data_IF_302957519392
#
_entry.id   IF_302957519392
#
_cell.length_a   1.000
_cell.length_b   1.000
_cell.length_c   1.000
_cell.angle_alpha   90.00
_cell.angle_beta   90.00
_cell.angle_gamma   90.00
#
_symmetry.space_group_name_H-M   'P 1'
#
loop_
_entity.id
_entity.type
_entity.pdbx_description
1 polymer ?
#
# COMPACT_ATOMS: atom_id res chain seq x y z
N UNK A 1 -78.51 -36.36 -4.02
CA UNK A 1 -78.60 -34.99 -3.59
C UNK A 1 -77.89 -34.53 -2.59
N UNK A 2 -76.19 -34.12 -2.62
CA UNK A 2 -75.72 -33.04 -1.69
C UNK A 2 -75.43 -33.38 -0.20
N UNK A 3 -74.47 -34.04 -0.29
CA UNK A 3 -72.97 -33.21 0.12
C UNK A 3 -72.96 -32.18 0.99
N UNK A 4 -72.64 -32.02 2.43
CA UNK A 4 -71.65 -31.66 3.30
C UNK A 4 -71.25 -31.60 4.10
N UNK A 5 -70.57 -32.90 4.71
CA UNK A 5 -69.85 -32.70 6.14
C UNK A 5 -68.77 -31.56 6.56
N UNK A 6 -68.73 -31.04 7.39
CA UNK A 6 -68.37 -29.93 8.05
C UNK A 6 -66.77 -30.21 8.39
N UNK A 7 -65.48 -30.43 7.30
CA UNK A 7 -64.57 -30.42 7.85
C UNK A 7 -63.92 -28.99 7.70
N UNK A 8 -63.60 -28.58 8.49
CA UNK A 8 -62.98 -27.49 8.96
C UNK A 8 -61.47 -27.82 8.99
N UNK A 9 -60.69 -27.73 7.41
CA UNK A 9 -58.88 -27.77 7.56
C UNK A 9 -58.68 -26.46 8.05
N UNK A 10 -57.04 -26.34 9.04
CA UNK A 10 -56.79 -25.16 9.38
C UNK A 10 -55.57 -24.96 8.16
N UNK A 11 -56.35 -23.75 7.37
CA UNK A 11 -55.06 -23.56 6.17
C UNK A 11 -54.49 -22.35 7.41
N UNK A 12 -52.80 -23.08 7.29
CA UNK A 12 -52.15 -22.02 7.83
C UNK A 12 -51.75 -20.75 6.79
N UNK A 13 -51.98 -19.93 6.89
CA UNK A 13 -52.15 -18.84 5.94
C UNK A 13 -50.33 -18.87 6.44
N UNK A 14 -49.58 -19.56 5.55
CA UNK A 14 -48.41 -18.75 5.04
C UNK A 14 -47.68 -17.76 4.94
N UNK A 15 -47.71 -16.70 5.78
CA UNK A 15 -47.29 -15.29 5.95
C UNK A 15 -46.04 -15.14 5.50
N UNK A 16 -45.71 -15.20 3.81
CA UNK A 16 -44.24 -15.09 3.59
C UNK A 16 -44.23 -13.53 3.97
N UNK A 17 -43.67 -13.20 4.71
CA UNK A 17 -43.13 -12.06 5.40
C UNK A 17 -41.94 -11.60 4.02
N UNK A 18 -42.26 -10.91 3.19
CA UNK A 18 -41.73 -10.08 2.30
C UNK A 18 -41.39 -8.93 2.58
N UNK A 19 -40.13 -9.27 3.85
CA UNK A 19 -39.43 -7.97 4.03
C UNK A 19 -39.16 -7.44 2.90
N UNK A 20 -39.45 -5.88 2.78
CA UNK A 20 -38.96 -5.20 1.99
C UNK A 20 -37.54 -4.84 1.63
N UNK A 21 -37.09 -4.70 0.63
CA UNK A 21 -35.69 -4.70 0.63
C UNK A 21 -35.36 -3.50 1.20
N UNK A 22 -34.41 -3.27 2.15
CA UNK A 22 -33.88 -2.48 3.20
C UNK A 22 -33.22 -1.14 2.33
N UNK A 23 -33.89 0.17 2.05
CA UNK A 23 -34.04 0.86 0.85
C UNK A 23 -32.93 1.78 1.48
N UNK A 24 -31.15 1.60 0.65
CA UNK A 24 -30.02 2.80 1.25
C UNK A 24 -30.47 4.12 0.73
N UNK A 25 -31.14 4.26 0.42
CA UNK A 25 -31.34 5.92 -0.52
C UNK A 25 -30.69 6.86 -0.57
N UNK A 26 -30.43 7.11 0.97
CA UNK A 26 -30.03 8.40 1.27
C UNK A 26 -28.33 8.81 1.81
N UNK A 27 -27.63 8.00 1.01
CA UNK A 27 -26.12 7.70 1.40
C UNK A 27 -25.49 7.91 0.32
N UNK A 28 -25.64 6.99 -0.47
CA UNK A 28 -25.23 7.39 -2.63
C UNK A 28 -24.86 8.62 -2.98
N UNK A 29 -25.92 9.33 -2.89
CA UNK A 29 -25.55 10.91 -3.20
C UNK A 29 -24.40 11.67 -2.86
N UNK A 30 -24.45 11.66 -1.05
CA UNK A 30 -23.16 11.90 -0.21
C UNK A 30 -21.44 11.94 -1.36
N UNK A 31 -21.81 10.57 -1.68
CA UNK A 31 -20.31 9.38 -1.68
C UNK A 31 -19.79 9.88 -3.14
N UNK A 32 -21.45 10.12 -4.17
CA UNK A 32 -21.27 10.47 -5.55
C UNK A 32 -20.68 11.40 -6.05
N UNK A 33 -20.68 12.34 -5.03
CA UNK A 33 -19.90 14.07 -5.07
C UNK A 33 -18.56 13.98 -4.03
N UNK A 34 -18.56 13.06 -3.16
CA UNK A 34 -17.17 13.18 -2.52
C UNK A 34 -16.18 12.21 -3.02
N UNK A 35 -16.18 11.01 -3.14
CA UNK A 35 -15.29 9.93 -3.62
C UNK A 35 -14.34 9.98 -5.19
N UNK A 36 -15.04 10.80 -5.93
CA UNK A 36 -14.83 11.21 -7.21
C UNK A 36 -13.03 12.17 -6.88
N UNK A 37 -13.74 13.32 -6.35
CA UNK A 37 -12.34 14.31 -6.18
C UNK A 37 -11.65 13.50 -5.87
N UNK A 38 -12.07 13.14 -4.07
CA UNK A 38 -10.58 12.56 -3.56
C UNK A 38 -10.08 11.55 -3.95
N UNK A 39 -10.80 10.43 -4.74
CA UNK A 39 -9.73 9.54 -6.09
C UNK A 39 -8.98 10.36 -6.62
N UNK A 40 -9.12 11.32 -7.52
CA UNK A 40 -8.35 12.27 -8.06
C UNK A 40 -7.23 12.90 -7.65
N UNK A 41 -7.62 13.41 -6.66
CA UNK A 41 -6.48 13.84 -5.39
C UNK A 41 -5.16 12.85 -5.44
N UNK A 42 -6.20 11.52 -4.97
CA UNK A 42 -4.99 10.19 -4.02
C UNK A 42 -4.31 10.14 -5.58
N UNK A 43 -5.02 9.84 -6.66
CA UNK A 43 -4.61 9.56 -7.93
C UNK A 43 -3.42 10.60 -8.41
N UNK A 44 -3.07 11.67 -8.67
CA UNK A 44 -2.14 12.61 -8.53
C UNK A 44 -1.11 12.54 -7.41
N UNK A 45 -1.24 12.84 -6.34
CA UNK A 45 -0.23 12.99 -5.44
C UNK A 45 0.25 11.39 -5.56
N UNK A 46 -0.22 10.44 -5.51
CA UNK A 46 0.17 8.67 -5.25
C UNK A 46 1.08 8.76 -6.21
N UNK A 47 0.51 8.94 -8.10
CA UNK A 47 1.56 8.87 -8.84
C UNK A 47 2.65 9.17 -8.95
N UNK A 48 2.41 11.28 -8.98
CA UNK A 48 3.81 11.59 -8.93
C UNK A 48 4.74 11.37 -7.72
N UNK A 49 4.43 10.99 -6.79
CA UNK A 49 4.95 11.19 -5.60
C UNK A 49 5.65 9.25 -5.97
N UNK A 50 4.89 8.15 -5.95
CA UNK A 50 5.55 6.62 -6.24
C UNK A 50 6.30 7.06 -7.44
N UNK A 51 5.87 7.65 -8.95
CA UNK A 51 6.91 7.42 -9.42
C UNK A 51 8.02 8.07 -9.66
N UNK A 52 8.23 9.24 -8.74
CA UNK A 52 9.43 10.33 -8.55
C UNK A 52 10.01 8.72 -7.37
N UNK A 53 9.44 8.09 -6.06
CA UNK A 53 10.56 7.15 -5.90
C UNK A 53 11.36 6.12 -7.03
N UNK A 54 10.42 5.57 -7.72
CA UNK A 54 10.91 4.88 -8.79
C UNK A 54 12.01 5.22 -10.11
N UNK A 55 11.68 6.70 -9.55
CA UNK A 55 12.84 7.34 -10.55
C UNK A 55 14.12 7.67 -10.17
N UNK A 56 14.24 7.48 -8.52
CA UNK A 56 15.02 8.04 -7.61
C UNK A 56 15.81 6.22 -7.59
N UNK A 57 15.21 5.42 -7.29
CA UNK A 57 15.37 4.29 -6.71
C UNK A 57 16.53 3.84 -7.92
N UNK A 58 16.26 4.00 -9.15
CA UNK A 58 16.71 3.59 -10.54
C UNK A 58 18.13 4.62 -11.29
N UNK A 59 17.85 6.00 -10.62
CA UNK A 59 18.44 6.68 -11.58
C UNK A 59 19.58 7.17 -10.58
N UNK A 60 19.00 7.50 -9.22
CA UNK A 60 20.20 8.19 -8.27
C UNK A 60 20.84 6.79 -7.47
N UNK A 61 19.99 6.03 -6.99
CA UNK A 61 20.46 4.51 -6.03
C UNK A 61 20.49 4.00 -6.78
N UNK A 62 20.79 3.36 -7.71
CA UNK A 62 21.13 2.12 -8.82
C UNK A 62 20.69 0.96 -8.28
N UNK A 63 19.67 1.06 -7.62
CA UNK A 63 19.20 -0.44 -6.90
C UNK A 63 20.28 -1.31 -6.07
N UNK A 64 21.33 -0.84 -5.45
CA UNK A 64 22.74 -1.63 -5.24
C UNK A 64 22.39 -2.60 -3.60
N UNK A 65 20.93 -2.66 -3.41
CA UNK A 65 20.95 -2.76 -2.07
C UNK A 65 19.52 -3.87 -1.95
N UNK A 66 19.10 -5.01 -1.69
CA UNK A 66 18.14 -5.67 -0.94
C UNK A 66 16.62 -4.78 -1.02
N UNK A 67 17.15 -4.01 0.35
CA UNK A 67 16.08 -2.94 0.41
C UNK A 67 15.74 -1.86 -0.47
N UNK A 68 16.75 -1.30 -1.49
CA UNK A 68 16.10 -0.37 -2.36
C UNK A 68 15.28 -1.46 -3.46
N UNK A 69 15.73 -2.65 -4.03
CA UNK A 69 14.44 -3.48 -4.44
C UNK A 69 13.02 -3.60 -3.89
N UNK A 70 13.11 -4.20 -2.91
CA UNK A 70 11.85 -3.54 -2.23
C UNK A 70 11.21 -2.77 -1.89
N UNK A 71 11.41 -1.67 -2.08
CA UNK A 71 11.32 -0.36 -1.75
C UNK A 71 10.95 -0.02 -3.32
N UNK A 72 11.18 -0.26 -4.46
CA UNK A 72 11.08 -0.30 -5.70
C UNK A 72 9.98 -0.87 -5.90
N UNK A 73 9.57 -2.27 -5.70
CA UNK A 73 8.30 -3.22 -5.91
C UNK A 73 7.46 -2.76 -5.15
N UNK A 74 7.44 -2.10 -3.94
CA UNK A 74 6.40 -1.12 -3.21
C UNK A 74 6.44 0.09 -3.91
N UNK A 75 6.94 0.53 -4.25
CA UNK A 75 6.68 1.46 -5.40
C UNK A 75 5.77 1.14 -6.49
N UNK A 76 6.38 -0.07 -7.03
CA UNK A 76 5.18 -0.44 -8.48
C UNK A 76 4.13 -1.03 -7.86
N UNK A 77 4.00 -1.68 -6.85
CA UNK A 77 2.65 -2.17 -5.87
C UNK A 77 1.43 -1.03 -5.92
N UNK A 78 2.00 0.16 -5.49
CA UNK A 78 1.61 1.17 -5.34
C UNK A 78 0.59 1.92 -6.44
N UNK A 79 1.89 2.26 -7.19
CA UNK A 79 1.53 2.40 -8.98
C UNK A 79 0.27 1.46 -10.07
N UNK A 80 0.31 0.66 -9.52
CA UNK A 80 -0.79 -0.57 -10.08
C UNK A 80 -2.24 0.09 -9.10
N UNK A 81 -1.84 -0.39 -8.18
CA UNK A 81 -3.13 0.41 -7.51
C UNK A 81 -3.86 1.61 -7.23
N UNK A 82 -2.68 2.53 -7.85
CA UNK A 82 -2.99 4.08 -8.39
C UNK A 82 -3.66 3.97 -9.65
N UNK A 83 -3.50 3.23 -10.59
CA UNK A 83 -3.47 2.86 -12.33
C UNK A 83 -4.99 2.55 -11.98
N UNK A 84 -6.03 2.33 -10.97
CA UNK A 84 -7.16 1.63 -11.17
C UNK A 84 -8.19 3.06 -10.65
N UNK A 85 -7.67 4.07 -9.88
CA UNK A 85 -7.97 5.10 -9.23
C UNK A 85 -9.16 5.73 -9.96
N UNK A 86 -8.62 6.32 -11.45
CA UNK A 86 -9.29 6.78 -12.46
C UNK A 86 -10.52 6.35 -12.30
N UNK A 87 -10.62 4.87 -12.64
CA UNK A 87 -12.15 4.07 -12.88
C UNK A 87 -12.94 3.93 -12.18
N UNK A 88 -12.29 3.74 -10.77
CA UNK A 88 -13.15 3.52 -9.32
C UNK A 88 -13.48 5.03 -9.43
N UNK A 89 -13.12 6.20 -9.56
CA UNK A 89 -13.99 7.47 -9.21
C UNK A 89 -14.88 8.31 -10.68
N UNK A 90 -14.62 7.74 -11.46
CA UNK A 90 -15.98 7.14 -13.01
C UNK A 90 -17.13 6.36 -12.39
N UNK A 91 -17.05 5.28 -11.79
CA UNK A 91 -18.07 4.38 -11.07
C UNK A 91 -18.54 4.44 -9.81
N UNK A 92 -17.97 5.78 -8.90
CA UNK A 92 -18.49 6.48 -7.95
C UNK A 92 -19.81 7.82 -8.51
N UNK A 93 -19.04 8.35 -9.79
CA UNK A 93 -19.86 9.10 -10.01
C UNK A 93 -21.28 8.65 -10.91
N UNK A 94 -20.69 7.89 -11.84
CA UNK A 94 -21.89 7.49 -12.22
C UNK A 94 -21.40 5.76 -12.73
N UNK A 95 -22.34 5.07 -13.49
CA UNK A 95 -22.39 3.61 -13.88
C UNK A 95 -21.50 2.90 -14.28
N UNK A 96 -20.79 1.83 -14.29
CA UNK A 96 -19.87 0.66 -14.91
C UNK A 96 -19.83 0.85 -15.78
N UNK A 97 -19.40 1.75 -17.50
CA UNK A 97 -19.56 1.79 -18.44
C UNK A 97 -18.35 0.71 -19.05
N UNK A 98 -17.30 0.13 -18.70
CA UNK A 98 -16.13 -0.27 -19.18
C UNK A 98 -16.19 -1.60 -19.69
N UNK A 99 -17.28 -2.44 -19.07
CA UNK A 99 -17.60 -4.05 -19.19
C UNK A 99 -16.99 -4.81 -18.31
N UNK A 100 -17.04 -5.88 -18.61
CA UNK A 100 -17.28 -6.92 -17.75
C UNK A 100 -15.23 -7.19 -17.89
N UNK A 101 -14.66 -7.16 -19.00
CA UNK A 101 -13.29 -7.65 -19.12
C UNK A 101 -12.27 -6.19 -18.19
N UNK A 102 -12.60 -5.33 -18.19
CA UNK A 102 -12.11 -4.22 -17.39
C UNK A 102 -12.60 -3.99 -15.89
N UNK A 103 -13.57 -4.56 -15.60
CA UNK A 103 -14.11 -4.87 -14.08
C UNK A 103 -13.29 -5.87 -13.76
N UNK A 104 -13.15 -6.72 -14.30
CA UNK A 104 -12.10 -8.03 -14.30
C UNK A 104 -10.57 -7.28 -13.56
N UNK A 105 -10.12 -6.76 -14.56
CA UNK A 105 -8.91 -6.53 -14.82
C UNK A 105 -8.30 -5.59 -14.30
N UNK A 106 -9.34 -4.18 -13.70
CA UNK A 106 -8.86 -3.26 -12.67
C UNK A 106 -9.12 -3.84 -11.31
N UNK A 107 -10.18 -4.57 -10.65
CA UNK A 107 -10.26 -5.56 -9.72
C UNK A 107 -8.81 -6.00 -9.61
N UNK A 108 -8.27 -6.89 -10.68
CA UNK A 108 -7.56 -7.85 -10.53
C UNK A 108 -5.93 -6.83 -10.07
N UNK A 109 -5.66 -5.85 -11.04
CA UNK A 109 -4.45 -4.79 -10.53
C UNK A 109 -4.70 -4.19 -9.16
N UNK A 110 -6.19 -3.64 -8.88
CA UNK A 110 -6.31 -3.47 -7.40
C UNK A 110 -5.93 -3.98 -6.53
N UNK A 111 -5.97 -5.59 -6.41
CA UNK A 111 -6.24 -6.77 -5.44
C UNK A 111 -4.52 -7.06 -5.56
N UNK A 112 -3.60 -7.24 -6.64
CA UNK A 112 -2.46 -7.42 -7.04
C UNK A 112 -1.48 -6.16 -6.33
N UNK A 113 -1.77 -5.15 -6.32
CA UNK A 113 -1.41 -3.97 -5.64
C UNK A 113 -1.88 -3.78 -4.40
N UNK A 114 -2.95 -4.67 -3.84
CA UNK A 114 -3.11 -4.15 -1.95
C UNK A 114 -2.65 -5.36 -1.79
N UNK A 115 -2.58 -7.04 -1.81
CA UNK A 115 -1.39 -7.46 -1.49
C UNK A 115 0.07 -7.43 -1.63
N UNK A 116 -0.09 -7.36 -2.96
CA UNK A 116 1.89 -6.78 -3.31
C UNK A 116 2.32 -6.14 -2.62
N UNK A 117 1.57 -4.74 -1.82
CA UNK A 117 1.96 -3.53 -0.94
C UNK A 117 2.07 -4.30 -0.09
N UNK A 118 1.56 -5.01 0.34
CA UNK A 118 1.90 -5.81 1.93
C UNK A 118 2.57 -6.49 2.65
N UNK A 119 2.90 -7.45 1.02
CA UNK A 119 3.59 -8.32 1.41
C UNK A 119 5.08 -7.86 1.47
N UNK A 120 5.56 -6.74 0.90
CA UNK A 120 6.73 -6.04 0.22
C UNK A 120 6.97 -5.07 1.79
N UNK A 121 6.14 -4.59 2.26
CA UNK A 121 6.28 -4.32 3.41
C UNK A 121 6.50 -5.59 4.80
N UNK A 122 6.12 -6.00 4.34
CA UNK A 122 6.34 -7.60 5.60
C UNK A 122 8.11 -8.10 4.92
N UNK A 123 8.41 -8.40 4.11
CA UNK A 123 9.66 -8.32 3.75
C UNK A 123 10.81 -7.43 3.93
N UNK A 124 10.29 -5.96 3.76
CA UNK A 124 11.16 -5.10 4.30
C UNK A 124 11.19 -4.90 5.89
N UNK A 125 10.19 -5.44 7.01
CA UNK A 125 10.76 -5.85 8.29
C UNK A 125 11.70 -7.09 8.26
N UNK A 126 10.88 -8.20 7.52
CA UNK A 126 11.95 -8.94 7.88
C UNK A 126 13.42 -8.88 6.96
N UNK A 127 13.96 -8.08 6.36
CA UNK A 127 14.96 -7.40 5.68
C UNK A 127 16.06 -6.77 6.67
N UNK A 128 15.17 -5.34 7.41
CA UNK A 128 15.13 -5.12 8.86
C UNK A 128 15.69 -6.07 9.91
N UNK A 129 15.06 -6.85 10.57
CA UNK A 129 15.18 -7.45 11.12
C UNK A 129 16.72 -8.55 11.46
N UNK A 130 16.26 -9.17 10.12
CA UNK A 130 17.44 -9.65 9.86
C UNK A 130 18.91 -9.42 9.88
N UNK A 131 19.14 -7.92 9.41
CA UNK A 131 20.31 -7.36 9.28
C UNK A 131 20.50 -6.36 10.81
N UNK A 132 19.84 -6.52 11.74
CA UNK A 132 19.58 -5.94 13.29
C UNK A 132 20.38 -7.44 13.92
N UNK A 133 19.50 -8.45 14.07
CA UNK A 133 18.90 -9.46 15.40
C UNK A 133 20.55 -10.40 14.75
N UNK A 134 20.24 -10.97 13.36
CA UNK A 134 21.38 -11.78 12.84
C UNK A 134 22.37 -11.11 11.50
N UNK A 135 23.08 -10.51 11.86
CA UNK A 135 23.90 -9.43 11.19
C UNK A 135 25.03 -10.24 10.78
N UNK A 136 25.46 -11.49 11.07
CA UNK A 136 26.61 -12.59 10.37
C UNK A 136 26.23 -13.34 9.19
N UNK A 137 24.33 -14.26 9.45
CA UNK A 137 23.57 -14.43 8.68
C UNK A 137 23.45 -13.35 7.43
N UNK A 138 23.15 -12.12 7.49
CA UNK A 138 22.56 -10.77 6.89
C UNK A 138 23.45 -11.08 5.75
N UNK A 139 24.87 -10.80 6.04
CA UNK A 139 26.20 -10.70 5.19
C UNK A 139 26.09 -11.64 4.25
N UNK A 140 25.61 -12.80 4.11
CA UNK A 140 25.63 -13.73 3.25
C UNK A 140 24.02 -13.79 2.19
N UNK A 141 23.00 -13.58 2.85
CA UNK A 141 21.58 -13.82 2.63
C UNK A 141 21.12 -12.27 1.89
N UNK A 142 21.83 -11.27 2.26
CA UNK A 142 21.24 -9.92 1.82
C UNK A 142 21.69 -9.53 0.39
N UNK A 143 21.79 -10.64 -0.77
CA UNK A 143 22.37 -10.09 -1.90
C UNK A 143 21.26 -9.57 -2.67
N UNK A 144 21.65 -8.95 -4.09
CA UNK A 144 20.86 -8.28 -4.61
C UNK A 144 19.59 -9.23 -5.58
N UNK A 145 20.59 -10.32 -5.66
CA UNK A 145 19.90 -11.89 -6.60
C UNK A 145 18.61 -12.26 -5.68
N UNK A 146 19.10 -12.38 -3.94
CA UNK A 146 17.61 -12.98 -3.61
C UNK A 146 16.86 -12.19 -3.20
N UNK A 147 17.03 -10.85 -3.23
CA UNK A 147 16.10 -9.76 -3.63
C UNK A 147 15.31 -10.05 -4.29
N UNK A 148 16.07 -10.20 -5.43
CA UNK A 148 15.29 -10.31 -7.14
C UNK A 148 14.43 -11.39 -6.85
N UNK A 149 14.68 -12.59 -6.52
CA UNK A 149 14.36 -14.19 -6.58
C UNK A 149 13.09 -13.87 -5.39
N UNK A 150 13.22 -13.54 -4.30
CA UNK A 150 12.14 -13.03 -3.46
C UNK A 150 10.76 -12.11 -4.18
N UNK A 151 11.42 -11.30 -4.66
CA UNK A 151 10.19 -10.45 -5.05
C UNK A 151 9.47 -10.70 -6.59
N UNK A 152 10.06 -11.88 -6.81
CA UNK A 152 9.28 -12.51 -7.98
C UNK A 152 8.55 -13.45 -7.50
N UNK A 153 8.77 -14.48 -6.08
CA UNK A 153 7.67 -15.10 -6.00
C UNK A 153 6.79 -14.27 -5.25
N UNK A 154 7.48 -13.60 -4.73
CA UNK A 154 5.93 -12.56 -3.53
C UNK A 154 5.02 -12.10 -5.02
N UNK A 155 5.30 -11.81 -5.96
CA UNK A 155 4.28 -11.69 -7.10
C UNK A 155 3.94 -12.73 -7.59
N UNK A 156 4.28 -13.37 -7.58
CA UNK A 156 3.57 -14.83 -7.89
C UNK A 156 2.60 -14.79 -6.86
N UNK A 157 2.58 -14.47 -5.46
CA UNK A 157 1.85 -15.20 -4.26
C UNK A 157 0.70 -13.77 -4.13
N UNK A 158 0.90 -13.12 -4.52
CA UNK A 158 0.00 -11.83 -4.62
C UNK A 158 -1.08 -12.21 -5.79
N UNK A 159 -0.44 -12.60 -6.74
CA UNK A 159 -1.34 -12.56 -8.24
C UNK A 159 -2.12 -13.97 -7.87
N UNK A 160 -1.86 -15.09 -7.24
CA UNK A 160 -2.45 -16.30 -6.49
C UNK A 160 -3.86 -15.88 -5.48
N UNK A 161 -3.02 -14.94 -4.61
CA UNK A 161 -3.54 -13.72 -3.56
C UNK A 161 -5.19 -13.64 -4.30
N UNK A 162 -5.19 -12.82 -5.78
CA UNK A 162 -6.05 -11.89 -6.14
C UNK A 162 -6.97 -13.11 -6.78
N UNK A 163 -6.72 -13.78 -7.23
CA UNK A 163 -7.40 -14.64 -7.90
C UNK A 163 -8.84 -14.87 -7.82
N UNK A 164 -8.91 -15.51 -6.24
CA UNK A 164 -10.54 -15.12 -5.85
C UNK A 164 -11.52 -13.89 -6.39
N UNK A 165 -11.00 -13.10 -6.11
CA UNK A 165 -11.27 -11.66 -6.43
C UNK A 165 -11.41 -11.33 -7.64
N UNK A 166 -10.71 -11.49 -8.89
CA UNK A 166 -11.11 -11.56 -10.02
C UNK A 166 -11.91 -12.42 -10.73
N UNK A 167 -11.71 -13.85 -10.45
CA UNK A 167 -13.35 -14.77 -10.86
C UNK A 167 -14.28 -15.00 -10.30
N UNK A 168 -14.24 -13.94 -9.16
CA UNK A 168 -15.94 -13.76 -8.72
C UNK A 168 -16.69 -12.50 -9.04
N UNK A 169 -15.59 -11.44 -9.41
CA UNK A 169 -16.10 -9.46 -10.01
C UNK A 169 -16.89 -10.38 -11.27
N UNK A 170 -17.94 -9.44 -11.14
CA UNK A 170 -18.64 -9.47 -12.66
C UNK A 170 -19.50 -7.96 -12.89
N UNK A 171 -19.41 -7.48 -14.08
CA UNK A 171 -20.46 -6.42 -14.42
C UNK A 171 -21.66 -7.09 -14.92
N UNK A 172 -22.74 -6.06 -14.14
CA UNK A 172 -24.07 -6.75 -14.39
C UNK A 172 -24.94 -5.99 -14.55
N UNK A 173 -25.56 -6.10 -15.20
CA UNK A 173 -27.07 -4.51 -15.58
C UNK A 173 -27.88 -5.03 -14.20
N UNK A 174 -27.77 -4.01 -13.15
CA UNK A 174 -28.94 -3.55 -12.57
C UNK A 174 -29.99 -2.59 -13.17
N UNK A 175 -31.55 -2.49 -12.08
CA UNK A 175 -32.19 -1.69 -12.34
C UNK A 175 -32.05 0.16 -13.00
N UNK A 176 -30.90 0.15 -12.43
CA UNK A 176 -29.91 1.61 -13.06
C UNK A 176 -28.89 1.89 -13.47
N UNK A 177 -28.40 0.78 -14.39
CA UNK A 177 -27.43 0.75 -14.65
C UNK A 177 -26.62 -0.23 -14.54
N UNK A 178 -25.02 -0.49 -15.16
CA UNK A 178 -23.95 -1.21 -15.09
C UNK A 178 -23.35 -1.58 -13.91
N UNK A 179 -23.49 -2.40 -13.08
CA UNK A 179 -22.51 -2.32 -12.00
C UNK A 179 -21.39 -3.56 -12.00
N UNK A 180 -20.19 -2.91 -11.28
CA UNK A 180 -19.19 -3.94 -11.45
C UNK A 180 -19.04 -4.39 -9.51
N UNK A 181 -19.54 -5.75 -9.51
CA UNK A 181 -19.39 -6.21 -8.05
C UNK A 181 -19.57 -7.49 -7.65
N UNK A 182 -18.93 -8.09 -6.64
CA UNK A 182 -18.71 -9.27 -6.35
C UNK A 182 -19.65 -9.77 -5.86
N UNK A 183 -19.58 -11.17 -6.85
CA UNK A 183 -20.94 -12.67 -6.93
C UNK A 183 -20.21 -13.79 -6.49
N UNK A 184 -20.15 -13.87 -4.82
CA UNK A 184 -19.68 -15.11 -4.10
C UNK A 184 -20.95 -16.10 -3.91
N UNK A 185 -20.22 -17.17 -4.55
CA UNK A 185 -21.35 -18.33 -4.62
C UNK A 185 -21.09 -19.07 -2.95
N UNK A 186 -22.09 -19.76 -1.81
CA UNK A 186 -22.24 -19.74 -0.86
C UNK A 186 -21.08 -20.33 -0.11
N UNK A 187 -20.71 -19.80 0.99
CA UNK A 187 -19.29 -20.21 1.44
C UNK A 187 -17.89 -19.29 0.89
N UNK A 188 -17.70 -19.11 -0.26
CA UNK A 188 -16.74 -18.55 -0.87
C UNK A 188 -16.25 -16.82 -0.55
N UNK A 189 -17.91 -16.43 -0.12
CA UNK A 189 -17.48 -14.69 0.43
C UNK A 189 -16.91 -15.04 1.51
N UNK A 190 -16.85 -15.88 2.74
CA UNK A 190 -16.81 -16.27 3.88
C UNK A 190 -15.36 -16.78 3.83
N UNK A 191 -15.13 -17.26 2.98
CA UNK A 191 -13.42 -18.03 2.83
C UNK A 191 -12.67 -16.46 2.00
N UNK A 192 -13.21 -16.00 1.26
CA UNK A 192 -12.23 -14.87 0.81
C UNK A 192 -12.05 -13.80 1.48
N UNK A 193 -13.50 -13.15 2.50
CA UNK A 193 -13.18 -12.12 3.67
C UNK A 193 -11.61 -12.92 4.61
N UNK A 194 -11.93 -13.87 5.53
CA UNK A 194 -11.04 -14.93 6.03
C UNK A 194 -9.65 -14.54 5.78
N UNK A 195 -9.18 -14.79 3.77
CA UNK A 195 -8.12 -15.25 3.98
C UNK A 195 -7.89 -13.75 3.51
N UNK A 196 -8.51 -12.73 3.13
CA UNK A 196 -7.83 -11.40 3.35
C UNK A 196 -7.70 -10.79 4.56
N UNK A 197 -8.27 -10.78 5.47
CA UNK A 197 -8.32 -10.68 6.64
C UNK A 197 -6.61 -10.79 7.36
N UNK A 198 -6.86 -12.89 7.16
CA UNK A 198 -5.20 -13.36 7.66
C UNK A 198 -4.13 -12.67 6.89
N UNK A 199 -4.22 -12.42 5.78
CA UNK A 199 -3.40 -11.98 4.86
C UNK A 199 -2.95 -10.40 5.35
N UNK A 200 -4.11 -9.84 4.85
CA UNK A 200 -3.69 -8.46 5.31
C UNK A 200 -3.78 -7.62 6.56
N UNK A 201 -4.44 -8.01 7.39
CA UNK A 201 -4.34 -8.09 9.31
C UNK A 201 -3.60 -8.73 10.22
N UNK A 202 -3.42 -10.49 9.97
CA UNK A 202 -3.28 -11.36 11.01
C UNK A 202 -1.74 -11.15 10.80
N UNK A 203 -1.08 -11.52 9.54
CA UNK A 203 0.19 -12.11 9.25
C UNK A 203 1.36 -10.87 9.41
N UNK A 204 0.86 -9.86 8.82
CA UNK A 204 1.51 -8.18 9.22
C UNK A 204 1.58 -8.41 10.44
N UNK A 205 1.09 -8.46 11.22
CA UNK A 205 0.28 -8.04 12.61
C UNK A 205 1.79 -8.83 13.60
N UNK A 206 1.88 -10.39 13.16
CA UNK A 206 2.64 -11.29 13.76
C UNK A 206 3.89 -11.12 13.62
N UNK A 207 4.30 -10.49 12.20
CA UNK A 207 5.46 -10.51 11.88
C UNK A 207 6.21 -9.19 12.98
N UNK A 208 5.43 -8.03 12.65
CA UNK A 208 5.13 -7.18 12.92
C UNK A 208 6.29 -7.15 14.85
N UNK A 209 4.97 -8.08 15.97
CA UNK A 209 5.28 -8.69 16.96
C UNK A 209 6.65 -9.14 17.09
N UNK A 210 7.22 -10.31 16.36
CA UNK A 210 8.39 -11.18 16.17
C UNK A 210 9.21 -10.15 15.95
N UNK A 211 9.45 -9.51 14.86
CA UNK A 211 10.44 -8.85 14.04
C UNK A 211 10.89 -7.75 15.52
N UNK A 212 9.77 -6.98 15.93
CA UNK A 212 9.80 -5.28 16.59
C UNK A 212 10.45 -6.38 18.73
N UNK A 213 10.09 -7.14 18.66
CA UNK A 213 10.42 -7.54 19.78
C UNK A 213 11.89 -7.77 20.15
N UNK A 214 12.83 -8.96 19.03
CA UNK A 214 13.81 -9.41 18.38
C UNK A 214 14.61 -7.82 18.33
N UNK A 215 14.23 -7.05 17.31
CA UNK A 215 15.00 -5.41 17.23
C UNK A 215 15.04 -4.86 18.40
N UNK A 216 13.75 -4.57 19.39
CA UNK A 216 13.71 -3.99 20.78
C UNK A 216 15.07 -4.57 21.51
N UNK A 217 15.02 -6.11 22.08
CA UNK A 217 15.84 -6.39 22.68
C UNK A 217 17.26 -6.50 22.08
N UNK A 218 17.49 -6.37 21.01
CA UNK A 218 18.91 -6.77 20.58
C UNK A 218 20.08 -5.18 20.31
N UNK A 219 18.71 -4.04 20.35
CA UNK A 219 18.71 -2.31 20.43
C UNK A 219 19.13 -2.00 22.36
N UNK A 220 18.10 -2.82 22.88
CA UNK A 220 18.91 -2.29 24.56
C UNK A 220 19.83 -2.95 24.79
N UNK A 221 20.29 -4.13 24.28
CA UNK A 221 21.39 -5.13 24.42
C UNK A 221 22.86 -3.93 24.15
N UNK A 222 22.66 -3.32 22.93
CA UNK A 222 23.58 -2.45 22.39
C UNK A 222 23.89 -1.01 22.00
N UNK A 223 23.88 -0.67 23.48
CA UNK A 223 23.71 0.76 23.85
C UNK A 223 24.37 1.77 23.24
N UNK A 224 25.12 1.65 21.84
CA UNK A 224 26.08 2.57 21.28
C UNK A 224 26.09 2.73 19.71
N UNK A 225 25.05 2.62 19.29
CA UNK A 225 24.96 2.49 17.79
C UNK A 225 23.72 3.21 17.07
N UNK A 226 23.86 4.92 17.28
CA UNK A 226 22.70 5.74 17.03
C UNK A 226 22.55 5.59 15.20
N UNK A 227 23.09 5.24 14.37
CA UNK A 227 23.11 5.25 13.17
C UNK A 227 22.05 4.30 12.74
N UNK A 228 22.25 2.65 13.72
CA UNK A 228 20.89 1.72 13.36
C UNK A 228 19.08 2.00 13.86
N UNK A 229 18.98 2.93 14.68
CA UNK A 229 17.89 3.34 14.56
C UNK A 229 17.02 4.22 13.54
N UNK A 230 17.76 5.11 12.84
CA UNK A 230 16.69 5.83 12.51
C UNK A 230 16.22 4.75 10.98
N UNK A 231 17.29 3.77 10.49
CA UNK A 231 16.54 3.08 9.36
C UNK A 231 15.22 1.81 10.06
N UNK A 232 15.23 1.76 11.17
CA UNK A 232 14.29 1.16 12.29
C UNK A 232 13.13 1.81 12.36
N UNK A 233 13.20 3.13 12.64
CA UNK A 233 12.36 4.09 13.36
C UNK A 233 11.38 4.33 11.10
N UNK A 234 11.70 4.40 10.36
CA UNK A 234 11.55 4.55 9.19
C UNK A 234 10.52 3.60 8.54
N UNK A 235 10.66 2.27 8.54
CA UNK A 235 9.85 1.00 8.13
C UNK A 235 8.99 0.81 9.35
N UNK A 236 9.14 1.51 11.07
CA UNK A 236 8.79 1.32 12.35
C UNK A 236 7.10 2.27 11.85
N UNK A 237 7.35 3.44 11.28
CA UNK A 237 6.28 4.55 11.21
C UNK A 237 5.59 3.49 9.36
N UNK A 238 6.11 2.71 8.67
CA UNK A 238 5.81 2.91 7.43
C UNK A 238 4.18 1.94 8.21
N UNK A 239 5.30 0.54 8.79
CA UNK A 239 3.85 -0.37 9.20
C UNK A 239 3.04 -0.15 9.93
N UNK A 240 3.24 0.90 10.96
CA UNK A 240 1.72 1.76 11.73
C UNK A 240 1.14 1.97 11.15
N UNK A 241 1.77 3.08 10.32
CA UNK A 241 1.07 3.74 8.93
C UNK A 241 -0.38 2.98 8.18
N UNK A 242 0.47 2.09 7.77
CA UNK A 242 -0.54 0.94 7.55
C UNK A 242 -1.58 0.33 8.39
N UNK A 243 -1.52 -0.28 9.13
CA UNK A 243 -2.55 -0.51 10.27
C UNK A 243 -3.37 0.34 10.67
N UNK A 244 -2.96 1.89 10.80
CA UNK A 244 -3.92 2.78 10.92
C UNK A 244 -5.05 3.09 9.96
N UNK A 245 -4.26 2.79 8.12
CA UNK A 245 -5.16 3.65 6.81
C UNK A 245 -5.74 1.98 6.45
N UNK A 246 -5.45 0.71 7.05
CA UNK A 246 -6.51 -0.69 6.25
C UNK A 246 -6.51 -1.60 7.95
N UNK A 247 -6.35 -1.45 8.82
CA UNK A 247 -7.03 -2.25 9.74
C UNK A 247 -8.29 -1.58 10.02
N UNK A 248 -8.95 -0.54 10.33
CA UNK A 248 -10.52 0.16 10.08
C UNK A 248 -11.05 -1.04 8.94
N UNK A 249 -10.73 -0.85 8.08
CA UNK A 249 -11.47 -1.62 6.82
C UNK A 249 -11.46 -3.22 6.68
N UNK A 250 -10.51 -3.64 7.68
CA UNK A 250 -10.23 -5.37 7.80
C UNK A 250 -11.34 -5.66 8.58
N UNK A 251 -11.42 -5.03 9.58
CA UNK A 251 -12.18 -4.81 11.02
C UNK A 251 -13.96 -5.42 10.27
N UNK A 252 -14.16 -3.75 9.73
CA UNK A 252 -15.81 -3.94 9.41
C UNK A 252 -15.75 -4.36 8.11
N UNK A 253 -14.73 -5.30 7.07
CA UNK A 253 -15.03 -6.14 6.33
C UNK A 253 -15.54 -7.68 7.13
N UNK A 254 -14.93 -7.61 7.93
CA UNK A 254 -15.05 -8.82 9.21
C UNK A 254 -16.35 -8.50 9.98
N UNK A 255 -16.54 -7.44 10.63
CA UNK A 255 -18.19 -7.49 11.03
C UNK A 255 -19.46 -7.09 10.24
N UNK A 256 -19.16 -7.25 8.77
CA UNK A 256 -20.03 -7.06 7.57
C UNK A 256 -20.14 -8.58 7.50
N UNK A 257 -19.16 -9.43 7.01
CA UNK A 257 -19.19 -10.25 7.10
C UNK A 257 -19.76 -11.71 8.07
N UNK A 258 -19.68 -11.74 9.05
CA UNK A 258 -20.28 -12.10 9.95
C UNK A 258 -21.04 -11.41 10.91
N UNK A 259 -22.05 -10.32 10.36
CA UNK A 259 -22.74 -9.76 11.11
C UNK A 259 -23.98 -10.48 12.07
N UNK A 260 -24.31 -11.86 11.40
CA UNK A 260 -25.34 -12.41 12.12
C UNK A 260 -24.84 -13.09 13.31
N UNK A 261 -23.69 -13.45 13.55
CA UNK A 261 -22.93 -13.90 14.76
C UNK A 261 -22.80 -12.73 15.64
N UNK A 262 -22.54 -11.35 14.93
CA UNK A 262 -22.60 -10.44 15.87
C UNK A 262 -23.75 -9.72 16.49
N UNK A 263 -24.85 -10.53 15.83
CA UNK A 263 -26.23 -9.62 16.15
C UNK A 263 -26.49 -8.66 15.60
N UNK A 264 -25.68 -7.96 14.72
CA UNK A 264 -25.95 -6.64 13.67
C UNK A 264 -26.63 -6.86 12.53
N UNK A 265 -27.70 -7.66 11.98
CA UNK A 265 -28.03 -8.52 11.13
C UNK A 265 -29.44 -7.36 11.12
N UNK A 266 -29.59 -6.47 11.80
CA UNK A 266 -31.11 -5.23 11.48
C UNK A 266 -30.51 -4.53 10.46
N UNK A 267 -31.25 -3.75 10.02
CA UNK A 267 -31.30 -3.31 8.46
C UNK A 267 -30.72 -1.85 8.93
N UNK A 268 -30.71 -1.02 9.96
CA UNK A 268 -30.27 -0.18 10.49
C UNK A 268 -28.63 -0.37 10.78
N UNK A 269 -28.63 -1.08 11.32
CA UNK A 269 -27.09 -1.93 11.68
C UNK A 269 -26.15 -2.22 9.84
N UNK A 270 -26.78 -3.18 9.41
CA UNK A 270 -26.48 -3.30 8.05
C UNK A 270 -25.84 -1.74 7.33
N UNK A 271 -26.65 -1.04 7.06
CA UNK A 271 -26.70 0.44 6.31
C UNK A 271 -25.55 0.81 6.86
N UNK A 272 -25.57 1.07 8.63
CA UNK A 272 -24.07 1.74 9.21
C UNK A 272 -22.79 1.10 8.47
N UNK A 273 -22.56 -0.05 8.73
CA UNK A 273 -21.60 -0.86 8.34
C UNK A 273 -21.38 -0.82 7.28
N UNK A 274 -22.12 -0.81 6.09
CA UNK A 274 -21.55 -0.78 4.36
C UNK A 274 -20.93 1.42 4.62
N UNK A 275 -21.84 1.65 5.10
CA UNK A 275 -21.58 3.35 4.94
C UNK A 275 -19.88 3.13 5.56
N UNK A 276 -19.75 2.57 7.13
CA UNK A 276 -18.41 2.17 7.14
C UNK A 276 -17.60 1.67 6.82
N UNK A 277 -17.99 0.49 5.95
CA UNK A 277 -17.21 -0.46 4.93
C UNK A 277 -16.44 0.60 3.62
N UNK A 278 -16.75 1.46 3.58
CA UNK A 278 -16.65 2.20 2.27
C UNK A 278 -16.29 3.28 2.70
N UNK A 279 -15.99 4.17 4.02
CA UNK A 279 -15.63 5.35 4.58
C UNK A 279 -14.19 4.41 4.66
N UNK A 280 -14.03 3.41 5.49
CA UNK A 280 -12.74 2.71 5.36
C UNK A 280 -12.03 2.38 4.65
N UNK A 281 -12.49 1.75 3.19
CA UNK A 281 -12.12 1.60 2.09
C UNK A 281 -11.25 2.51 1.63
N UNK A 282 -12.30 3.88 1.58
CA UNK A 282 -11.45 4.81 0.95
C UNK A 282 -10.47 5.49 2.22
N UNK A 283 -10.34 5.43 3.20
CA UNK A 283 -9.24 5.51 4.26
C UNK A 283 -8.00 4.97 3.62
N UNK A 284 -8.07 3.13 3.68
CA UNK A 284 -7.26 2.22 3.38
C UNK A 284 -6.94 2.82 1.74
N UNK A 285 -7.16 3.53 0.57
CA UNK A 285 -6.84 3.71 -0.53
C UNK A 285 -5.91 4.87 -0.74
N UNK A 286 -6.25 5.59 0.04
CA UNK A 286 -5.63 6.90 0.79
C UNK A 286 -3.62 6.69 1.09
N UNK A 287 -4.04 5.44 1.86
CA UNK A 287 -2.45 4.72 1.86
C UNK A 287 -1.42 4.99 1.04
N UNK A 288 -2.00 4.99 -0.19
CA UNK A 288 -0.86 4.43 -1.50
C UNK A 288 -0.12 5.86 -1.87
N UNK A 289 -0.54 7.18 -1.29
CA UNK A 289 0.26 8.59 -1.28
C UNK A 289 0.74 8.75 -0.42
N UNK A 290 0.53 8.42 0.51
CA UNK A 290 1.43 8.22 2.37
C UNK A 290 2.73 7.91 2.11
N UNK A 291 2.80 6.64 1.38
CA UNK A 291 4.55 6.33 0.72
C UNK A 291 5.73 7.48 1.00
N UNK A 292 5.28 8.20 -0.41
CA UNK A 292 6.42 8.86 -0.53
C UNK A 292 6.23 10.21 0.49
N UNK A 293 5.43 10.52 0.78
CA UNK A 293 5.03 11.27 2.03
C UNK A 293 6.29 10.57 2.97
N UNK A 294 5.96 9.83 3.76
CA UNK A 294 6.98 9.22 4.34
C UNK A 294 8.64 9.38 4.17
N UNK A 295 8.82 8.64 2.98
CA UNK A 295 10.22 8.79 2.82
C UNK A 295 10.07 9.95 2.83
N UNK A 296 9.87 11.29 2.16
CA UNK A 296 10.10 12.88 2.35
C UNK A 296 10.64 13.45 3.29
N UNK A 297 9.46 13.42 4.57
CA UNK A 297 9.67 13.48 5.89
C UNK A 297 10.58 12.62 6.93
N UNK A 298 10.36 11.67 6.93
CA UNK A 298 11.12 10.46 7.82
C UNK A 298 12.59 9.90 7.50
N UNK A 299 12.84 10.48 5.88
CA UNK A 299 13.88 9.51 5.10
C UNK A 299 15.10 10.75 4.63
N UNK A 300 15.89 11.14 5.86
CA UNK A 300 17.03 12.06 5.57
C UNK A 300 17.84 11.84 4.28
N UNK A 301 18.27 10.05 4.05
CA UNK A 301 18.94 9.84 3.04
C UNK A 301 18.09 10.43 1.56
N UNK A 302 16.61 9.69 1.38
CA UNK A 302 15.78 10.33 0.14
C UNK A 302 15.78 11.46 0.33
N UNK A 303 15.58 12.38 1.00
CA UNK A 303 16.01 14.26 0.98
C UNK A 303 16.92 14.56 0.25
N UNK A 304 17.95 13.97 0.43
CA UNK A 304 19.25 13.99 -0.33
C UNK A 304 19.23 13.78 -1.61
N UNK A 305 18.78 12.79 -2.12
CA UNK A 305 18.50 12.29 -3.76
C UNK A 305 17.50 13.13 -4.02
N UNK A 306 16.53 13.35 -3.45
CA UNK A 306 15.00 14.31 -3.95
C UNK A 306 16.18 15.94 -4.55
N UNK A 307 16.72 16.39 -3.45
CA UNK A 307 17.42 17.54 -3.59
C UNK A 307 18.55 17.52 -5.13
N UNK A 308 19.00 16.39 -5.07
CA UNK A 308 20.51 16.21 -6.39
C UNK A 308 19.53 15.77 -7.96
N UNK A 309 18.17 15.05 -7.36
CA UNK A 309 17.05 14.92 -8.82
C UNK A 309 16.38 16.35 -8.82
N UNK A 310 16.29 16.85 -8.54
CA UNK A 310 15.67 18.01 -8.64
C UNK A 310 16.47 19.35 -9.30
N UNK A 311 18.02 19.42 -8.53
CA UNK A 311 19.11 19.91 -9.11
C UNK A 311 19.56 19.46 -10.43
N UNK A 312 19.29 17.96 -10.47
CA UNK A 312 20.26 17.90 -11.67
C UNK A 312 19.39 17.26 -13.26
N UNK A 313 17.67 17.42 -12.74
CA UNK A 313 16.87 17.55 -13.95
C UNK A 313 15.83 18.67 -13.73
N UNK A 314 15.22 19.00 -13.22
CA UNK A 314 14.22 19.96 -12.79
C UNK A 314 15.21 21.94 -12.68
N UNK A 315 16.18 21.70 -11.80
CA UNK A 315 17.03 22.91 -12.06
C UNK A 315 17.59 23.32 -12.88
N UNK A 316 18.22 22.11 -14.00
CA UNK A 316 18.81 22.26 -15.15
C UNK A 316 18.03 22.10 -16.53
N UNK A 317 16.90 21.71 -16.43
CA UNK A 317 15.68 21.84 -17.33
C UNK A 317 15.30 23.57 -17.27
N UNK A 318 14.94 23.81 -15.68
CA UNK A 318 14.42 24.94 -15.81
C UNK A 318 15.78 26.58 -15.90
N UNK A 319 16.61 26.16 -15.04
CA UNK A 319 17.99 26.88 -15.65
C UNK A 319 18.24 27.00 -17.25
N UNK A 320 17.61 26.05 -17.99
CA UNK A 320 17.80 26.63 -19.35
C UNK A 320 16.46 27.37 -20.40
N UNK A 321 15.84 27.66 -19.20
CA UNK A 321 14.78 28.82 -19.74
C UNK A 321 14.98 30.19 -18.85
N UNK A 322 16.16 30.46 -17.68
CA UNK A 322 16.52 31.52 -17.35
C UNK A 322 17.50 31.93 -17.58
N UNK A 323 18.08 32.92 -18.01
CA UNK A 323 19.46 33.05 -18.64
C UNK A 323 19.80 34.24 -17.21
N UNK A 324 19.65 33.76 -15.97
CA UNK A 324 19.94 35.02 -14.62
C UNK A 324 21.05 34.65 -14.17
N UNK A 325 21.58 33.45 -13.93
CA UNK A 325 22.41 32.50 -13.08
C UNK A 325 24.16 31.99 -14.10
N UNK A 326 23.99 32.33 -15.08
CA UNK A 326 25.51 32.20 -15.30
C UNK A 326 26.02 33.16 -14.72
N UNK A 327 26.68 33.08 -13.26
CA UNK A 327 27.59 33.72 -12.50
C UNK A 327 28.45 33.05 -12.65
N UNK A 328 29.99 32.99 -12.98
CA UNK A 328 30.87 32.69 -13.36
C UNK A 328 31.55 31.41 -12.16
N UNK A 329 31.63 30.83 -12.53
CA UNK A 329 33.16 29.62 -11.58
C UNK A 329 33.91 29.58 -12.61
N UNK A 330 34.66 30.07 -12.83
CA UNK A 330 35.96 30.09 -13.46
C UNK A 330 36.93 29.88 -12.35
N UNK A 331 37.85 28.43 -12.64
CA UNK A 331 38.53 27.49 -12.03
C UNK A 331 39.71 28.69 -11.95
N UNK A 332 40.39 29.05 -11.24
CA UNK A 332 41.56 30.10 -10.98
C UNK A 332 42.14 29.05 -9.67
N UNK A 333 42.84 27.94 -10.45
CA UNK A 333 44.10 27.07 -9.70
C UNK A 333 45.15 28.14 -9.09
N UNK A 334 45.43 28.35 -8.11
CA UNK A 334 46.66 28.56 -7.48
C UNK A 334 47.59 27.70 -6.91
N UNK A 335 48.69 27.02 -7.53
CA UNK A 335 49.20 26.27 -6.72
C UNK A 335 50.35 26.64 -5.72
N UNK A 336 50.59 26.22 -4.33
CA UNK A 336 51.49 26.28 -3.55
C UNK A 336 52.39 25.30 -3.36
N UNK A 337 53.15 24.82 -4.27
CA UNK A 337 54.75 24.04 -4.33
C UNK A 337 55.37 24.73 -2.78
N UNK A 338 55.63 23.87 -2.22
CA UNK A 338 56.25 23.60 -1.20
C UNK A 338 57.43 23.22 -1.33
N UNK A 339 58.94 24.01 -1.76
CA UNK A 339 60.15 22.91 -2.28
C UNK A 339 60.74 22.86 -0.70
N UNK A 340 60.92 21.37 -0.39
CA UNK A 340 62.03 21.02 0.55
C UNK A 340 63.08 20.45 -0.28
N UNK A 341 64.45 20.86 0.42
CA UNK A 341 65.63 20.33 0.19
C UNK A 341 66.60 20.85 1.50
N UNK A 342 66.51 19.57 1.97
CA UNK A 342 67.79 18.99 3.12
C UNK A 342 69.36 18.84 2.18
N UNK A 343 70.06 19.04 3.18
CA UNK A 343 71.36 19.53 3.89
C UNK A 343 71.66 20.29 5.22
N UNK A 344 72.72 19.88 6.11
CA UNK A 344 73.71 18.98 6.04
C UNK A 344 73.54 19.32 7.60
N UNK A 345 74.21 18.03 8.37
CA UNK A 345 75.11 17.80 9.41
C UNK A 345 75.53 18.48 10.55
N UNK A 346 75.33 17.55 11.38
CA UNK A 346 76.18 18.32 12.89
C UNK A 346 76.62 17.00 13.84
N UNK A 347 78.58 17.56 13.42
CA UNK A 347 79.16 17.03 14.78
C UNK A 347 80.42 17.43 14.65
N UNK A 348 81.14 17.92 15.59
CA UNK A 348 81.04 18.15 16.84
C UNK A 348 81.97 19.22 17.56
N UNK A 349 81.70 19.55 19.28
CA UNK A 349 82.70 20.04 19.34
C UNK A 349 84.37 19.29 19.74
N UNK A 350 85.49 20.25 20.33
CA UNK A 350 86.05 19.66 20.41
C UNK A 350 87.40 19.01 19.56
#
# INVERSE_FOLDING_TARGET
>A
TNVKGNDEEPTTSYDYDYSEPCRKTSVGQIEAQLLPPLYSLVFIFGFVGNLLVVLILINCKKLKSMTDIYLLNLAISDLLFLLTMPFWAHYAADQWVFGNVMCKFFTGLYHIGYFGGIFFIILLTIDRYLAIVHAVFALKARTVTFGVVTSGVTWVVAVFASLPGIIFIKSLEEHSGYACAPYFPLGWKNFHTIMRSILGLVLPLLVMIVCYSGIIKTLLRCRNEKKKHKAVRLIFVIMIVYFLFWAPYNIVLLLSTFQEFFGLSNCKSSSQLDQAMQVTETLGLTHCCINPIIYAFVGEKFRRYLSTFFRKHIAKHLCKQCPVFYGETGDRVSSTYTHSTGEQEVSAAL
#
